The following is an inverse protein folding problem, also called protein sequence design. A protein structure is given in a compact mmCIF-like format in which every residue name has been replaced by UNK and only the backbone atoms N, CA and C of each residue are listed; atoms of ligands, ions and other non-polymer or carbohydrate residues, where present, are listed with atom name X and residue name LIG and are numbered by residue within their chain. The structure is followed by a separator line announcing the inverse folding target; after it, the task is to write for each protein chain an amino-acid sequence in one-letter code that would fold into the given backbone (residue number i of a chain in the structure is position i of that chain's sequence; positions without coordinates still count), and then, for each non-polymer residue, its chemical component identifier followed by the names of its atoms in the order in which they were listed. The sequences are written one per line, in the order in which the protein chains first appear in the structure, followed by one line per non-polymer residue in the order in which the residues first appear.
data_IF_857632195207
#
_entry.id   IF_857632195207
#
_cell.length_a   1.000
_cell.length_b   1.000
_cell.length_c   1.000
_cell.angle_alpha   90.00
_cell.angle_beta   90.00
_cell.angle_gamma   90.00
#
_symmetry.space_group_name_H-M   'P 1'
#
loop_
_entity.id
_entity.type
_entity.pdbx_description
1 polymer ?
#
# COMPACT_ATOMS: atom_id res chain seq x y z
N UNK A 1 57.05 7.06 41.72
CA UNK A 1 57.19 6.21 40.51
C UNK A 1 55.61 5.51 40.78
N UNK A 2 55.64 4.41 41.92
CA UNK A 2 54.44 3.77 41.98
C UNK A 2 53.21 4.51 41.82
N UNK A 3 53.17 5.77 42.90
CA UNK A 3 51.89 6.05 43.12
C UNK A 3 51.48 7.12 42.25
N UNK A 4 52.39 7.76 41.25
CA UNK A 4 52.49 8.61 39.89
C UNK A 4 51.83 7.85 38.97
N UNK A 5 51.70 6.78 38.69
CA UNK A 5 51.09 5.47 37.97
C UNK A 5 50.05 5.02 37.99
N UNK A 6 49.46 4.79 39.70
CA UNK A 6 48.23 5.00 40.05
C UNK A 6 47.42 5.75 40.17
N UNK A 7 47.83 7.32 39.92
CA UNK A 7 47.06 8.35 39.40
C UNK A 7 47.25 8.65 37.83
N UNK A 8 47.84 8.24 37.29
CA UNK A 8 47.31 8.22 35.79
C UNK A 8 46.87 7.03 35.31
N UNK A 9 46.38 6.08 35.81
CA UNK A 9 45.49 4.80 35.68
C UNK A 9 44.45 5.42 36.00
N UNK A 10 44.13 5.78 36.93
CA UNK A 10 43.00 6.06 37.65
C UNK A 10 42.22 7.62 37.08
N UNK A 11 43.26 8.10 36.57
CA UNK A 11 42.75 9.52 35.28
C UNK A 11 42.38 9.12 34.14
N UNK A 12 42.98 7.73 33.60
CA UNK A 12 43.09 6.86 32.19
C UNK A 12 41.41 6.21 32.51
N UNK A 13 41.35 5.53 33.27
CA UNK A 13 40.12 5.03 33.95
C UNK A 13 38.66 5.76 34.07
N UNK A 14 38.96 7.14 34.46
CA UNK A 14 37.99 8.14 34.72
C UNK A 14 37.40 8.91 33.64
N UNK A 15 38.99 8.97 32.41
CA UNK A 15 38.00 9.53 30.72
C UNK A 15 37.85 8.33 29.99
N UNK A 16 37.68 7.44 29.89
CA UNK A 16 36.77 6.33 29.54
C UNK A 16 35.51 5.78 30.25
N UNK A 17 34.99 6.12 31.43
CA UNK A 17 33.44 7.09 31.62
C UNK A 17 32.97 7.54 30.52
N UNK A 18 33.03 7.51 29.26
CA UNK A 18 32.15 7.71 28.60
C UNK A 18 30.62 7.51 29.40
N UNK A 19 29.71 8.45 29.70
CA UNK A 19 28.52 8.46 30.09
C UNK A 19 28.07 7.28 28.40
N UNK A 20 27.78 5.60 29.40
CA UNK A 20 26.57 5.05 27.96
C UNK A 20 25.39 6.28 28.45
N UNK A 21 24.72 6.68 27.55
CA UNK A 21 23.50 7.52 27.27
C UNK A 21 22.85 6.36 27.07
N UNK A 22 22.20 6.24 28.19
CA UNK A 22 20.75 5.07 27.60
C UNK A 22 20.24 5.24 26.43
N UNK A 23 20.12 4.30 25.54
CA UNK A 23 19.54 4.13 24.17
C UNK A 23 17.93 4.67 24.33
N UNK A 24 17.71 5.80 23.71
CA UNK A 24 16.46 5.81 23.45
C UNK A 24 15.44 4.64 23.19
N UNK A 25 14.39 4.31 23.49
CA UNK A 25 13.32 3.39 23.07
C UNK A 25 12.15 4.23 22.80
N UNK A 26 12.04 3.50 21.53
CA UNK A 26 10.63 4.23 20.60
C UNK A 26 9.45 2.68 20.77
N UNK A 27 8.71 2.94 20.55
CA UNK A 27 7.56 1.97 20.65
C UNK A 27 6.97 2.40 19.33
N UNK A 28 7.34 1.23 18.26
CA UNK A 28 6.77 1.20 16.81
C UNK A 28 5.68 0.39 16.69
N UNK A 29 3.98 0.81 16.21
CA UNK A 29 3.36 -0.47 15.64
C UNK A 29 2.68 -0.18 14.18
N UNK A 30 2.76 -1.27 13.68
CA UNK A 30 2.63 -1.43 12.54
C UNK A 30 1.22 -2.61 12.01
N UNK A 31 0.68 -2.19 10.83
CA UNK A 31 -0.66 -3.02 10.42
C UNK A 31 0.34 -4.42 10.17
N UNK A 32 1.11 -4.91 9.89
CA UNK A 32 1.86 -6.18 9.25
C UNK A 32 1.48 -7.35 10.40
N UNK A 33 0.58 -8.10 10.02
CA UNK A 33 0.65 -9.59 10.85
C UNK A 33 1.07 -10.86 9.87
N UNK A 34 0.65 -10.57 8.87
CA UNK A 34 1.02 -11.74 8.06
C UNK A 34 2.60 -12.19 7.66
N UNK A 35 2.78 -12.84 6.54
CA UNK A 35 3.97 -12.84 5.88
C UNK A 35 5.11 -11.78 5.90
N UNK A 36 4.79 -10.86 5.74
CA UNK A 36 4.69 -9.28 5.92
C UNK A 36 4.97 -8.73 7.30
N UNK A 37 4.42 -9.03 8.56
CA UNK A 37 4.90 -9.16 9.60
C UNK A 37 6.28 -9.50 9.97
N UNK A 38 7.08 -10.87 9.92
CA UNK A 38 8.00 -11.89 10.12
C UNK A 38 9.15 -11.07 9.24
N UNK A 39 9.36 -10.32 8.29
CA UNK A 39 9.88 -9.70 7.34
C UNK A 39 9.97 -7.99 7.88
N UNK A 40 9.12 -7.76 8.12
CA UNK A 40 8.93 -6.63 8.89
C UNK A 40 10.10 -6.10 10.52
N UNK A 41 10.00 -7.12 11.12
CA UNK A 41 10.42 -7.64 12.45
C UNK A 41 11.80 -7.86 11.92
N UNK A 42 12.08 -8.53 10.78
CA UNK A 42 13.70 -8.34 10.34
C UNK A 42 14.29 -7.39 10.05
N UNK A 43 13.59 -6.81 9.65
CA UNK A 43 13.64 -4.92 9.46
C UNK A 43 14.24 -4.17 10.95
N UNK A 44 13.33 -4.29 11.09
CA UNK A 44 13.43 -3.66 12.94
C UNK A 44 14.17 -4.54 13.99
N UNK A 45 14.60 -5.61 13.66
CA UNK A 45 15.71 -6.07 14.25
C UNK A 45 17.54 -5.68 13.69
N UNK A 46 17.26 -5.62 11.87
CA UNK A 46 18.44 -5.23 11.81
C UNK A 46 18.77 -3.77 11.83
N UNK A 47 18.14 -2.94 12.22
CA UNK A 47 18.09 -1.43 12.66
C UNK A 47 18.59 -1.73 14.04
N UNK A 48 17.97 -1.88 15.10
CA UNK A 48 18.65 -2.23 16.81
C UNK A 48 19.79 -2.89 16.59
N UNK A 49 20.75 -3.75 15.61
CA UNK A 49 21.62 -4.45 15.34
C UNK A 49 22.73 -3.41 15.03
N UNK A 50 22.35 -2.71 13.73
CA UNK A 50 23.22 -1.98 13.59
C UNK A 50 24.06 -0.36 13.95
N UNK A 51 23.60 -0.19 15.30
CA UNK A 51 23.63 0.84 16.11
C UNK A 51 23.09 1.00 17.89
N UNK A 52 23.55 1.10 19.13
CA UNK A 52 23.53 1.69 20.13
C UNK A 52 22.53 2.43 20.64
N UNK A 53 22.19 3.72 19.51
CA UNK A 53 21.71 4.92 20.19
C UNK A 53 20.31 4.77 20.42
N UNK A 54 19.64 4.35 19.80
CA UNK A 54 18.17 4.02 19.48
C UNK A 54 17.86 2.27 19.92
N UNK A 55 16.21 1.81 20.61
CA UNK A 55 15.99 0.93 20.96
C UNK A 55 14.54 1.17 20.22
N UNK A 56 13.99 0.21 19.09
CA UNK A 56 12.77 0.21 18.51
C UNK A 56 12.03 -1.10 18.77
N UNK A 57 11.06 -0.83 20.05
CA UNK A 57 10.13 -2.40 20.13
C UNK A 57 8.66 -1.81 19.45
N UNK A 58 8.62 -3.26 18.68
CA UNK A 58 8.40 -3.15 17.48
C UNK A 58 6.53 -4.09 17.78
N UNK A 59 5.74 -3.84 17.22
CA UNK A 59 4.35 -4.21 18.02
C UNK A 59 3.08 -4.09 16.91
N UNK A 60 3.46 -5.38 16.41
CA UNK A 60 2.19 -5.67 15.00
C UNK A 60 0.76 -5.82 15.38
N UNK A 61 -0.28 -5.61 14.99
CA UNK A 61 -1.33 -5.68 14.83
C UNK A 61 -2.44 -5.51 13.53
N UNK A 62 -3.48 -6.02 13.60
CA UNK A 62 -4.81 -5.87 12.80
C UNK A 62 -4.74 -4.23 11.93
N UNK A 63 -4.86 -4.42 10.89
CA UNK A 63 -5.25 -2.40 10.44
C UNK A 63 -6.66 -1.99 11.42
N UNK A 64 -7.29 -3.04 11.34
CA UNK A 64 -9.01 -2.76 12.15
C UNK A 64 -8.21 -2.43 13.92
N UNK A 65 -7.66 -3.62 14.37
CA UNK A 65 -6.98 -3.31 15.52
C UNK A 65 -6.48 -1.58 16.23
N UNK A 66 -5.31 -1.54 15.14
CA UNK A 66 -5.01 -0.72 14.93
C UNK A 66 -5.52 1.03 14.98
N UNK A 67 -6.13 0.80 13.79
CA UNK A 67 -7.31 2.56 13.69
C UNK A 67 -8.27 2.51 14.68
N UNK A 68 -8.73 1.85 15.79
CA UNK A 68 -9.40 2.05 16.70
C UNK A 68 -8.61 1.73 18.43
N UNK A 69 -7.75 1.39 18.35
CA UNK A 69 -6.22 1.62 19.18
C UNK A 69 -5.90 3.23 19.21
N UNK A 70 -5.40 3.22 18.20
CA UNK A 70 -4.30 4.61 18.27
C UNK A 70 -5.25 5.97 18.71
N UNK A 71 -6.12 6.21 18.49
CA UNK A 71 -7.37 7.48 18.25
C UNK A 71 -7.67 7.36 20.68
N UNK A 72 -7.97 6.21 20.25
CA UNK A 72 -8.00 6.13 22.34
C UNK A 72 -6.91 6.68 22.76
N UNK A 73 -5.68 5.97 22.46
CA UNK A 73 -4.73 6.01 23.16
C UNK A 73 -4.03 7.56 23.13
N UNK A 74 -4.43 8.36 22.32
CA UNK A 74 -4.10 9.64 22.64
C UNK A 74 -5.34 10.53 23.11
N UNK A 75 -6.50 10.47 22.88
CA UNK A 75 -7.37 10.63 23.83
C UNK A 75 -7.21 10.20 25.16
N UNK A 76 -6.53 9.24 25.84
CA UNK A 76 -6.49 9.07 27.08
C UNK A 76 -5.09 9.59 27.57
N UNK A 77 -4.27 10.17 26.38
CA UNK A 77 -3.17 10.48 26.87
C UNK A 77 -1.95 9.35 27.87
N UNK A 78 -2.37 8.12 26.93
CA UNK A 78 -1.69 6.65 27.67
C UNK A 78 -1.48 5.44 26.37
N UNK A 79 -0.26 5.75 26.42
CA UNK A 79 0.40 4.23 25.48
C UNK A 79 0.31 4.59 23.97
N UNK A 80 0.49 5.88 23.74
CA UNK A 80 0.56 6.48 22.62
C UNK A 80 2.22 5.92 21.97
N UNK A 81 2.52 5.45 20.74
CA UNK A 81 3.16 4.68 19.75
C UNK A 81 4.04 6.29 19.76
N UNK A 82 5.26 5.67 19.49
CA UNK A 82 6.36 7.05 19.05
C UNK A 82 6.49 7.28 17.64
N UNK A 83 6.15 5.69 16.57
CA UNK A 83 5.59 5.84 15.61
C UNK A 83 4.73 4.55 15.08
N UNK A 84 3.88 5.07 13.70
CA UNK A 84 2.89 4.18 13.32
C UNK A 84 3.59 3.57 11.66
N UNK A 85 3.42 2.46 11.25
CA UNK A 85 2.70 2.73 9.82
C UNK A 85 1.44 2.52 9.33
N UNK A 86 0.97 3.33 8.70
CA UNK A 86 -0.84 3.35 8.69
C UNK A 86 -0.75 4.03 6.55
N UNK A 87 -1.43 3.26 6.88
CA UNK A 87 -2.23 3.25 5.03
C UNK A 87 -2.37 4.93 4.79
N UNK A 88 -2.07 5.27 3.68
CA UNK A 88 -1.83 6.62 3.10
C UNK A 88 -3.69 7.67 3.05
N UNK A 89 -4.40 6.92 2.82
CA UNK A 89 -5.76 6.83 2.95
C UNK A 89 -6.29 7.44 4.35
N UNK A 90 -5.33 7.11 5.47
CA UNK A 90 -6.26 7.19 6.67
C UNK A 90 -5.67 8.84 7.65
N UNK A 91 -4.67 9.31 6.85
CA UNK A 91 -3.74 10.51 6.84
C UNK A 91 -4.60 12.17 7.13
N UNK A 92 -5.73 11.58 5.82
CA UNK A 92 -6.54 12.81 5.97
C UNK A 92 -7.65 12.97 7.04
N UNK A 93 -7.82 12.01 7.55
CA UNK A 93 -9.10 11.95 8.74
C UNK A 93 -8.50 11.58 10.13
N UNK A 94 -7.29 11.51 9.94
CA UNK A 94 -6.27 11.39 11.07
C UNK A 94 -5.76 12.96 11.16
N UNK A 95 -5.50 13.62 10.53
CA UNK A 95 -5.44 15.05 10.55
C UNK A 95 -6.30 16.25 10.96
N UNK A 96 -7.59 15.56 10.03
CA UNK A 96 -8.58 16.47 10.54
C UNK A 96 -9.36 15.95 11.95
N UNK A 97 -8.92 15.12 12.87
CA UNK A 97 -9.38 14.59 13.74
C UNK A 97 -8.00 15.40 14.99
N UNK A 98 -7.02 15.85 14.51
CA UNK A 98 -5.87 16.54 15.44
C UNK A 98 -4.99 15.33 15.96
N UNK A 99 -5.25 14.04 15.50
CA UNK A 99 -5.01 13.02 16.04
C UNK A 99 -3.04 12.22 15.45
N UNK A 100 -2.65 13.78 14.67
CA UNK A 100 -1.34 13.88 14.46
C UNK A 100 -0.60 14.63 14.17
N UNK A 101 0.70 14.32 14.77
CA UNK A 101 2.03 15.95 14.49
C UNK A 101 2.53 15.76 13.45
N UNK A 102 2.77 17.42 12.64
CA UNK A 102 3.51 17.17 10.82
C UNK A 102 4.89 16.89 11.64
N UNK A 103 5.70 16.02 10.92
CA UNK A 103 7.54 16.03 10.73
C UNK A 103 7.74 17.24 10.81
N UNK A 104 8.99 17.92 11.44
CA UNK A 104 9.88 18.69 11.57
C UNK A 104 10.86 18.25 10.17
N UNK A 105 10.66 18.99 8.84
CA UNK A 105 11.19 18.53 8.05
C UNK A 105 12.46 18.90 8.22
N UNK A 106 13.41 20.18 9.17
CA UNK A 106 14.53 20.45 8.88
C UNK A 106 15.25 19.18 9.81
N UNK A 107 14.56 18.76 10.65
CA UNK A 107 14.53 17.96 11.85
C UNK A 107 15.04 16.41 11.03
N UNK A 108 14.39 15.85 10.10
CA UNK A 108 14.26 14.26 9.38
C UNK A 108 15.04 14.40 8.17
N UNK A 109 15.65 16.07 7.84
CA UNK A 109 16.50 16.26 6.65
C UNK A 109 18.17 15.90 7.71
N UNK A 110 18.29 15.94 9.09
CA UNK A 110 19.34 15.95 9.70
C UNK A 110 19.65 13.99 9.80
N UNK A 111 18.06 13.39 9.83
CA UNK A 111 18.49 12.12 9.67
C UNK A 111 18.57 11.59 8.44
N UNK A 112 18.65 12.17 7.45
CA UNK A 112 18.68 11.58 5.67
C UNK A 112 17.58 11.47 5.04
N UNK A 113 16.11 12.27 6.21
CA UNK A 113 15.12 12.02 5.02
C UNK A 113 14.20 13.47 4.34
N UNK A 114 14.55 13.16 3.40
CA UNK A 114 14.40 14.19 1.84
C UNK A 114 13.25 14.15 0.92
N UNK A 115 12.76 15.13 0.50
CA UNK A 115 11.77 14.65 -0.20
C UNK A 115 11.81 14.15 -1.34
N UNK A 116 13.43 14.56 -2.19
CA UNK A 116 13.74 14.37 -3.42
C UNK A 116 13.76 12.55 -3.42
N UNK A 117 14.42 12.33 -1.93
CA UNK A 117 14.24 10.61 -1.65
C UNK A 117 13.15 9.84 -1.82
N UNK A 118 12.31 10.35 -2.19
CA UNK A 118 10.68 9.99 -2.36
C UNK A 118 10.31 9.62 -3.24
N UNK A 119 8.97 8.75 -3.77
CA UNK A 119 8.27 8.73 -4.41
C UNK A 119 7.13 9.51 -4.21
N UNK A 120 7.12 10.45 -5.49
CA UNK A 120 6.10 11.87 -4.87
C UNK A 120 4.93 11.96 -5.43
N UNK A 121 4.60 10.67 -5.50
CA UNK A 121 2.66 10.96 -5.70
C UNK A 121 2.75 9.89 -4.12
N UNK A 122 3.37 9.34 -3.21
CA UNK A 122 3.13 8.70 -2.02
C UNK A 122 3.72 10.13 -1.21
N UNK A 123 4.64 11.06 -1.58
CA UNK A 123 4.82 12.02 -0.55
C UNK A 123 3.95 13.59 -0.70
N UNK A 124 3.79 13.46 -1.79
CA UNK A 124 2.49 15.19 -1.73
C UNK A 124 1.54 14.75 -1.26
N UNK A 125 1.12 13.25 -1.03
CA UNK A 125 -0.43 12.83 -0.92
C UNK A 125 -0.44 12.79 0.51
N UNK A 126 0.45 12.67 1.20
CA UNK A 126 0.09 12.60 2.84
C UNK A 126 0.95 13.99 3.03
N UNK A 127 1.18 15.26 2.47
CA UNK A 127 1.04 16.47 2.45
C UNK A 127 0.01 16.92 2.65
N UNK A 128 -0.70 17.59 3.90
CA UNK A 128 -2.04 18.23 3.87
C UNK A 128 -1.31 19.79 4.56
N UNK A 129 -1.80 20.84 4.20
CA UNK A 129 -1.78 22.08 4.65
C UNK A 129 -0.40 22.57 4.42
N UNK A 130 0.63 22.11 3.36
CA UNK A 130 2.08 22.45 3.59
C UNK A 130 2.61 21.83 4.79
N UNK A 131 2.20 20.95 5.10
CA UNK A 131 2.83 19.96 6.75
C UNK A 131 3.02 18.64 6.31
N UNK A 132 3.96 18.12 6.28
CA UNK A 132 4.21 16.55 6.37
C UNK A 132 3.83 15.80 7.30
N UNK A 133 2.62 14.56 7.07
CA UNK A 133 1.96 13.95 8.37
C UNK A 133 2.75 12.12 7.87
N UNK A 134 2.94 12.17 7.35
CA UNK A 134 3.57 10.69 6.49
C UNK A 134 4.43 10.81 5.38
N UNK A 135 5.70 10.13 6.32
CA UNK A 135 6.89 9.45 5.55
C UNK A 135 6.99 8.05 4.91
N UNK A 136 6.35 7.97 3.56
CA UNK A 136 6.18 6.76 2.45
C UNK A 136 7.26 5.61 3.37
N UNK A 137 6.95 4.47 3.20
CA UNK A 137 7.53 3.17 3.24
C UNK A 137 7.85 2.54 1.77
N UNK A 138 6.54 2.33 1.66
CA UNK A 138 6.57 1.79 0.01
C UNK A 138 4.88 2.41 -0.73
N UNK A 139 5.03 2.26 -2.16
CA UNK A 139 4.14 2.20 -2.90
C UNK A 139 3.37 0.52 -3.04
N UNK A 140 2.21 0.58 -2.79
CA UNK A 140 1.35 -0.85 -3.09
C UNK A 140 0.19 -1.17 -4.01
N UNK A 141 -0.06 -1.79 -4.30
CA UNK A 141 -1.64 -2.08 -4.85
C UNK A 141 -2.24 -2.82 -5.98
N UNK A 142 -3.26 -2.52 -6.39
CA UNK A 142 -3.89 -3.62 -7.15
C UNK A 142 -3.21 -3.76 -8.99
N UNK A 143 -2.60 -5.13 -9.08
CA UNK A 143 -1.66 -5.32 -10.53
C UNK A 143 -2.62 -6.59 -10.83
N UNK A 144 -1.83 -7.23 -12.17
CA UNK A 144 -2.34 -7.78 -12.95
C UNK A 144 -1.51 -8.96 -13.10
N UNK A 145 -1.88 -10.25 -12.70
CA UNK A 145 -0.18 -11.80 -12.45
C UNK A 145 -1.26 -12.67 -14.04
N UNK A 146 -0.34 -12.79 -14.76
CA UNK A 146 -0.38 -13.94 -15.80
C UNK A 146 0.20 -15.11 -15.61
N UNK A 147 -0.48 -15.95 -15.76
CA UNK A 147 0.15 -17.02 -15.82
C UNK A 147 0.69 -17.84 -17.16
N UNK A 148 1.92 -17.38 -16.72
CA UNK A 148 3.07 -17.54 -18.15
C UNK A 148 2.90 -18.76 -19.01
N UNK A 149 2.83 -19.98 -18.10
CA UNK A 149 2.18 -21.46 -18.81
C UNK A 149 1.34 -21.28 -19.88
N UNK A 150 0.36 -20.88 -19.27
CA UNK A 150 -1.13 -21.09 -19.79
C UNK A 150 -0.97 -20.09 -21.04
N UNK A 151 -0.57 -19.09 -20.87
CA UNK A 151 -0.32 -17.99 -21.72
C UNK A 151 0.68 -18.23 -23.48
N UNK A 152 1.70 -19.22 -22.72
CA UNK A 152 2.79 -20.07 -23.58
C UNK A 152 1.81 -21.09 -24.57
N UNK A 153 1.20 -21.75 -23.61
CA UNK A 153 0.57 -23.23 -24.01
C UNK A 153 -1.05 -22.91 -24.89
N UNK A 154 -1.40 -21.55 -24.56
CA UNK A 154 -2.54 -21.59 -25.74
C UNK A 154 -2.10 -20.10 -26.83
N UNK A 155 -0.95 -19.79 -26.61
CA UNK A 155 -0.27 -18.49 -27.50
C UNK A 155 -0.97 -17.28 -27.52
N UNK A 156 -1.15 -17.12 -26.65
CA UNK A 156 -1.86 -16.08 -25.62
C UNK A 156 -0.47 -14.28 -25.68
N UNK A 157 0.44 -14.50 -25.89
CA UNK A 157 1.53 -13.69 -25.28
C UNK A 157 1.02 -12.51 -26.34
N UNK A 158 0.90 -12.07 -27.76
CA UNK A 158 0.85 -11.16 -28.35
C UNK A 158 -0.11 -9.78 -28.11
N UNK A 159 -1.52 -9.97 -26.60
CA UNK A 159 -1.72 -9.06 -25.54
C UNK A 159 -0.72 -9.03 -24.76
N UNK A 160 0.73 -9.02 -24.59
CA UNK A 160 1.58 -8.36 -23.68
C UNK A 160 3.00 -7.74 -24.34
N UNK A 161 2.32 -7.22 -26.08
CA UNK A 161 3.66 -6.66 -26.48
C UNK A 161 3.54 -5.33 -26.32
N UNK A 162 2.69 -4.47 -25.62
CA UNK A 162 3.04 -2.92 -25.42
C UNK A 162 3.07 -2.86 -23.85
N UNK A 163 3.11 -3.88 -22.24
CA UNK A 163 2.84 -3.79 -21.30
C UNK A 163 1.35 -3.71 -20.59
N UNK A 164 0.62 -4.02 -21.29
CA UNK A 164 -1.02 -3.38 -21.02
C UNK A 164 -1.80 -4.65 -21.56
N UNK A 165 -2.95 -4.70 -20.67
CA UNK A 165 -3.93 -5.55 -21.16
C UNK A 165 -5.24 -4.78 -20.85
N UNK A 166 -5.94 -4.90 -21.96
CA UNK A 166 -7.32 -3.95 -22.45
C UNK A 166 -8.67 -5.47 -22.02
N UNK A 167 -9.51 -4.91 -21.03
CA UNK A 167 -10.92 -6.06 -21.20
C UNK A 167 -11.16 -6.06 -22.60
N UNK A 168 -10.53 -6.05 -23.88
CA UNK A 168 -11.34 -6.43 -25.29
C UNK A 168 -9.88 -7.88 -24.74
N UNK A 169 -8.78 -7.58 -24.69
CA UNK A 169 -7.98 -8.61 -24.82
C UNK A 169 -7.90 -9.68 -24.03
N UNK A 170 -8.51 -9.26 -22.70
CA UNK A 170 -9.03 -10.22 -21.51
C UNK A 170 -10.24 -11.22 -22.24
N UNK A 171 -11.27 -10.77 -22.82
CA UNK A 171 -12.34 -11.12 -23.55
C UNK A 171 -11.57 -12.32 -24.78
N UNK A 172 -10.67 -11.76 -25.89
CA UNK A 172 -9.99 -12.42 -26.61
C UNK A 172 -9.03 -14.11 -25.81
N UNK A 173 -8.56 -14.16 -24.64
CA UNK A 173 -7.53 -14.34 -24.47
C UNK A 173 -8.51 -16.02 -24.14
N UNK A 174 -9.54 -15.79 -23.33
CA UNK A 174 -10.75 -16.47 -22.87
C UNK A 174 -11.11 -17.44 -23.93
N UNK A 175 -11.81 -16.74 -24.77
CA UNK A 175 -12.19 -17.11 -25.80
C UNK A 175 -11.01 -17.95 -26.71
N UNK A 176 -9.50 -17.57 -27.14
CA UNK A 176 -8.95 -18.69 -27.70
C UNK A 176 -8.56 -19.87 -27.02
N UNK A 177 -8.27 -19.47 -25.37
CA UNK A 177 -8.08 -20.36 -24.53
C UNK A 177 -8.98 -21.51 -24.37
N UNK A 178 -10.20 -21.28 -24.94
CA UNK A 178 -11.17 -22.24 -24.25
C UNK A 178 -11.43 -22.89 -25.75
N UNK A 179 -11.16 -22.30 -27.04
CA UNK A 179 -11.28 -22.82 -28.38
C UNK A 179 -10.36 -23.96 -28.60
N UNK A 180 -8.97 -23.98 -27.32
CA UNK A 180 -7.99 -24.76 -27.47
C UNK A 180 -8.14 -25.71 -26.34
N UNK A 181 -9.81 -25.75 -25.71
CA UNK A 181 -9.95 -26.96 -24.57
C UNK A 181 -9.25 -26.27 -23.29
N UNK A 182 -9.49 -25.47 -22.88
CA UNK A 182 -9.34 -24.93 -21.80
C UNK A 182 -10.33 -24.51 -20.56
N UNK A 183 -10.83 -24.83 -19.71
CA UNK A 183 -11.76 -25.01 -18.77
C UNK A 183 -11.96 -24.16 -17.69
N UNK A 184 -10.71 -23.64 -17.04
CA UNK A 184 -10.70 -22.72 -16.14
C UNK A 184 -11.36 -21.08 -16.70
N UNK A 185 -11.07 -20.44 -15.41
CA UNK A 185 -11.36 -18.79 -15.92
C UNK A 185 -10.48 -18.19 -16.63
N UNK A 186 -10.71 -17.06 -17.24
CA UNK A 186 -9.58 -16.24 -17.85
C UNK A 186 -9.44 -14.94 -16.68
N UNK A 187 -10.02 -14.54 -15.67
CA UNK A 187 -9.87 -13.07 -15.10
C UNK A 187 -10.95 -13.86 -14.06
N UNK A 188 -10.73 -13.21 -12.82
CA UNK A 188 -11.00 -13.08 -11.84
C UNK A 188 -12.21 -11.45 -11.14
N UNK A 189 -12.69 -11.63 -10.07
CA UNK A 189 -13.38 -10.85 -9.87
C UNK A 189 -13.10 -10.76 -7.74
N UNK A 190 -11.75 -11.09 -7.53
CA UNK A 190 -11.80 -11.57 -6.09
C UNK A 190 -12.23 -10.09 -5.05
N UNK A 191 -11.26 -9.41 -5.64
CA UNK A 191 -11.11 -8.00 -4.53
C UNK A 191 -12.00 -6.75 -5.65
N UNK A 192 -13.17 -6.88 -5.28
CA UNK A 192 -14.27 -6.05 -6.48
C UNK A 192 -13.98 -4.41 -6.18
N UNK A 193 -13.72 -4.25 -4.82
CA UNK A 193 -13.43 -3.24 -4.35
C UNK A 193 -12.54 -2.18 -5.02
N UNK A 194 -11.24 -2.54 -4.90
CA UNK A 194 -10.18 -2.34 -5.94
C UNK A 194 -10.12 -2.74 -7.10
N UNK A 195 -10.84 -3.18 -7.54
CA UNK A 195 -11.10 -3.10 -9.20
C UNK A 195 -11.73 -2.67 -9.53
N UNK A 196 -12.83 -2.19 -8.70
CA UNK A 196 -14.01 -1.15 -9.55
C UNK A 196 -12.85 0.25 -9.31
N UNK A 197 -12.65 0.72 -8.13
CA UNK A 197 -11.96 1.90 -7.97
C UNK A 197 -10.62 2.30 -9.04
N UNK A 198 -10.11 1.18 -9.08
CA UNK A 198 -8.94 1.18 -10.31
C UNK A 198 -9.71 1.50 -11.61
N UNK A 199 -10.81 0.95 -12.21
CA UNK A 199 -11.22 0.97 -13.40
C UNK A 199 -12.04 2.46 -12.98
N UNK A 200 -12.74 2.86 -12.16
CA UNK A 200 -13.48 3.98 -12.23
C UNK A 200 -12.31 5.11 -12.20
N UNK A 201 -10.94 5.05 -11.51
CA UNK A 201 -10.22 5.93 -11.92
C UNK A 201 -9.55 5.96 -13.22
N UNK A 202 -9.74 5.00 -13.99
CA UNK A 202 -9.59 5.31 -15.24
C UNK A 202 -10.34 6.31 -16.26
N UNK A 203 -11.37 6.59 -15.65
CA UNK A 203 -12.34 6.76 -16.27
C UNK A 203 -12.99 8.14 -16.00
N UNK A 204 -12.94 8.41 -14.65
CA UNK A 204 -13.26 9.57 -13.78
C UNK A 204 -12.17 11.08 -13.96
N UNK A 205 -12.22 11.78 -14.72
CA UNK A 205 -11.08 12.97 -14.63
C UNK A 205 -10.82 12.95 -12.96
N UNK A 206 -9.38 12.76 -12.79
CA UNK A 206 -8.86 13.02 -11.58
C UNK A 206 -9.22 11.93 -10.21
N UNK A 207 -10.16 11.01 -10.70
CA UNK A 207 -10.76 9.82 -9.75
C UNK A 207 -11.47 10.37 -8.82
N UNK A 208 -11.74 11.70 -8.36
CA UNK A 208 -12.28 12.43 -7.33
C UNK A 208 -13.71 11.43 -6.85
N UNK A 209 -13.90 11.07 -5.54
CA UNK A 209 -15.11 10.93 -4.68
C UNK A 209 -16.13 11.76 -4.19
N UNK A 210 -15.36 13.22 -3.72
CA UNK A 210 -16.29 13.97 -3.22
C UNK A 210 -15.05 15.61 -3.37
N UNK A 211 -16.17 16.81 -3.55
CA UNK A 211 -15.87 18.41 -3.54
C UNK A 211 -15.28 18.22 -2.28
N UNK A 212 -13.75 18.95 -2.05
CA UNK A 212 -13.11 19.28 -1.32
C UNK A 212 -13.51 18.58 0.70
N UNK A 213 -14.00 17.11 0.02
CA UNK A 213 -14.57 16.30 1.50
C UNK A 213 -15.82 16.21 1.86
N UNK A 214 -16.75 17.46 1.44
CA UNK A 214 -17.61 17.81 1.95
C UNK A 214 -18.95 16.81 1.83
N UNK A 215 -19.21 16.88 0.47
CA UNK A 215 -20.21 15.68 -0.19
C UNK A 215 -19.69 14.97 -1.29
N UNK A 216 -20.23 13.83 -1.18
CA UNK A 216 -19.93 12.89 -2.16
C UNK A 216 -20.17 13.57 -3.71
N UNK A 217 -19.55 13.11 -4.47
CA UNK A 217 -18.91 13.75 -5.72
C UNK A 217 -18.26 12.52 -7.21
N UNK A 218 -19.51 12.10 -6.93
CA UNK A 218 -19.08 10.43 -8.10
C UNK A 218 -19.38 10.94 -9.55
N UNK A 219 -18.62 10.37 -10.41
CA UNK A 219 -18.99 10.78 -11.82
C UNK A 219 -19.16 9.23 -11.94
N UNK A 220 -20.62 9.26 -12.04
CA UNK A 220 -21.88 8.23 -12.23
C UNK A 220 -21.98 7.51 -13.22
N UNK A 221 -21.57 8.22 -14.21
CA UNK A 221 -21.43 7.47 -15.95
C UNK A 221 -19.58 7.07 -15.58
N UNK A 222 -18.71 7.50 -15.06
CA UNK A 222 -17.51 6.73 -14.62
C UNK A 222 -18.07 5.39 -13.84
N UNK A 223 -18.55 5.76 -12.89
CA UNK A 223 -19.00 4.42 -11.78
C UNK A 223 -19.93 3.47 -12.07
N UNK A 224 -20.60 3.59 -13.46
CA UNK A 224 -21.58 2.99 -13.74
C UNK A 224 -21.18 2.21 -14.77
N UNK A 225 -19.92 2.72 -15.71
CA UNK A 225 -19.35 2.11 -16.95
C UNK A 225 -18.66 0.69 -16.16
N UNK A 226 -17.59 1.16 -15.18
CA UNK A 226 -17.14 0.65 -14.40
C UNK A 226 -17.78 -0.76 -14.08
N UNK A 227 -18.48 -0.59 -13.19
CA UNK A 227 -19.85 -2.10 -12.37
C UNK A 227 -20.29 -2.27 -13.96
N UNK A 228 -20.63 -1.73 -14.91
CA UNK A 228 -21.17 -2.33 -16.01
C UNK A 228 -19.99 -3.71 -16.67
N UNK A 229 -18.89 -3.33 -16.93
CA UNK A 229 -17.92 -3.74 -17.53
C UNK A 229 -17.41 -5.48 -16.21
N UNK A 230 -17.63 -4.93 -15.52
CA UNK A 230 -17.10 -5.96 -14.20
C UNK A 230 -18.12 -7.13 -13.86
N UNK A 231 -19.79 -6.80 -14.27
CA UNK A 231 -21.28 -7.17 -14.71
C UNK A 231 -20.85 -7.95 -16.03
N UNK A 232 -20.73 -7.01 -17.15
CA UNK A 232 -20.81 -8.35 -18.40
C UNK A 232 -19.84 -9.62 -18.56
N UNK A 233 -18.29 -9.05 -17.76
CA UNK A 233 -17.48 -10.15 -17.98
C UNK A 233 -17.94 -11.25 -16.57
N UNK A 234 -18.56 -11.25 -16.32
CA UNK A 234 -18.91 -12.30 -15.00
C UNK A 234 -20.26 -12.75 -16.14
N UNK A 235 -20.74 -12.11 -16.08
CA UNK A 235 -22.54 -12.92 -17.04
C UNK A 235 -21.83 -13.60 -18.51
N UNK A 236 -21.11 -13.40 -18.79
CA UNK A 236 -20.54 -13.50 -20.19
C UNK A 236 -19.69 -15.21 -19.69
N UNK A 237 -19.24 -15.30 -18.70
CA UNK A 237 -18.21 -16.34 -18.12
C UNK A 237 -16.89 -16.11 -17.99
N UNK A 238 -16.53 -14.92 -18.29
CA UNK A 238 -14.55 -14.88 -18.37
C UNK A 238 -14.38 -15.30 -17.35
N UNK A 239 -15.32 -14.44 -16.07
CA UNK A 239 -14.63 -14.52 -14.13
C UNK A 239 -15.54 -15.99 -13.35
N UNK A 240 -15.00 -15.94 -12.51
CA UNK A 240 -15.38 -16.94 -11.60
C UNK A 240 -16.17 -16.13 -10.60
N UNK A 241 -16.51 -16.95 -9.74
CA UNK A 241 -18.02 -16.63 -8.64
C UNK A 241 -17.43 -16.07 -7.73
N UNK A 242 -18.65 -15.62 -6.58
CA UNK A 242 -18.38 -14.88 -5.42
C UNK A 242 -17.38 -15.95 -4.45
N UNK A 243 -18.01 -17.83 -4.96
CA UNK A 243 -17.69 -18.95 -4.03
C UNK A 243 -16.44 -19.19 -4.53
N UNK A 244 -15.34 -19.17 -5.80
CA UNK A 244 -14.90 -19.57 -6.12
C UNK A 244 -13.30 -19.25 -5.46
N UNK A 245 -12.48 -20.12 -4.92
CA UNK A 245 -11.24 -19.52 -4.94
C UNK A 245 -10.11 -19.07 -5.34
N UNK A 246 -9.59 -18.16 -5.80
CA UNK A 246 -9.00 -17.06 -6.94
C UNK A 246 -7.90 -17.90 -7.32
N UNK A 247 -7.40 -17.54 -5.41
CA UNK A 247 -5.69 -17.85 -5.72
C UNK A 247 -5.44 -19.19 -5.36
N UNK A 248 -5.88 -20.20 -5.06
CA UNK A 248 -5.70 -21.51 -4.96
C UNK A 248 -6.65 -21.93 -6.77
N UNK A 249 -7.03 -21.25 -7.50
CA UNK A 249 -7.59 -21.60 -8.93
C UNK A 249 -6.33 -21.13 -9.76
N UNK A 250 -5.88 -19.76 -9.51
CA UNK A 250 -4.41 -19.32 -9.80
C UNK A 250 -3.19 -20.10 -9.74
N UNK A 251 -2.79 -20.53 -8.64
CA UNK A 251 -1.83 -21.58 -7.97
C UNK A 251 -2.03 -22.81 -8.73
N UNK A 252 -2.95 -23.02 -9.39
CA UNK A 252 -3.45 -24.62 -9.68
C UNK A 252 -3.42 -24.57 -10.97
N UNK A 253 -3.55 -23.50 -11.85
CA UNK A 253 -3.57 -23.21 -13.32
C UNK A 253 -4.51 -23.53 -13.76
N UNK A 254 -5.97 -23.26 -12.95
CA UNK A 254 -6.66 -22.69 -13.49
C UNK A 254 -7.57 -21.48 -13.63
N UNK A 255 -6.59 -20.53 -13.89
CA UNK A 255 -6.90 -19.25 -14.21
C UNK A 255 -5.87 -18.64 -15.20
N UNK A 256 -6.18 -17.53 -16.35
CA UNK A 256 -5.24 -17.24 -16.86
C UNK A 256 -4.45 -15.85 -16.74
N UNK A 257 -5.52 -15.44 -15.74
CA UNK A 257 -5.03 -13.74 -15.59
C UNK A 257 -5.75 -13.40 -14.18
N UNK A 258 -5.07 -13.23 -13.22
CA UNK A 258 -5.82 -12.72 -11.79
C UNK A 258 -5.20 -11.53 -11.64
N UNK A 259 -5.99 -10.22 -10.83
CA UNK A 259 -6.50 -9.26 -10.51
C UNK A 259 -5.87 -9.44 -9.09
N UNK A 260 -4.68 -8.91 -8.50
CA UNK A 260 -4.55 -9.04 -6.94
C UNK A 260 -3.35 -8.02 -6.50
N UNK A 261 -3.73 -7.64 -5.11
CA UNK A 261 -2.08 -6.80 -4.84
C UNK A 261 -0.84 -8.07 -4.57
N UNK A 262 -0.08 -6.75 -5.32
CA UNK A 262 1.45 -7.03 -5.68
C UNK A 262 2.04 -7.61 -4.23
N UNK A 263 1.35 -7.55 -2.78
CA UNK A 263 1.77 -8.48 -1.62
C UNK A 263 1.73 -10.30 -1.66
N UNK A 264 0.79 -10.25 -2.97
CA UNK A 264 0.60 -11.86 -3.34
C UNK A 264 1.75 -12.22 -3.90
N UNK A 265 2.41 -11.68 -4.31
CA UNK A 265 4.06 -12.24 -4.79
C UNK A 265 4.53 -13.45 -4.32
N UNK A 266 5.07 -13.28 -2.93
CA UNK A 266 5.64 -14.26 -2.41
C UNK A 266 4.97 -15.43 -2.68
N UNK A 267 3.30 -15.61 -2.26
CA UNK A 267 2.65 -16.34 -2.33
C UNK A 267 2.73 -17.13 -3.76
N UNK A 268 2.63 -16.23 -4.58
CA UNK A 268 2.86 -16.81 -6.04
C UNK A 268 3.96 -17.38 -6.40
N UNK A 269 5.08 -17.35 -6.05
CA UNK A 269 6.33 -17.61 -6.44
C UNK A 269 6.47 -19.00 -5.08
N UNK A 270 6.03 -19.34 -3.98
CA UNK A 270 5.72 -20.14 -3.31
C UNK A 270 5.28 -21.24 -3.97
N UNK A 271 3.90 -21.04 -4.63
CA UNK A 271 3.40 -22.03 -5.10
C UNK A 271 3.98 -22.31 -6.68
N UNK A 272 4.95 -22.01 -6.66
CA UNK A 272 5.52 -22.45 -8.16
C UNK A 272 5.08 -21.94 -8.96
N UNK A 273 4.25 -21.00 -9.41
CA UNK A 273 3.63 -20.37 -10.77
C UNK A 273 4.63 -19.36 -11.58
N UNK A 274 5.04 -19.94 -12.72
CA UNK A 274 5.31 -18.90 -14.10
C UNK A 274 4.42 -17.99 -14.11
N UNK A 275 4.93 -16.49 -13.51
CA UNK A 275 4.07 -15.58 -13.94
C UNK A 275 4.93 -14.11 -14.19
N UNK A 276 4.18 -13.56 -14.76
CA UNK A 276 4.71 -12.29 -14.99
C UNK A 276 3.28 -11.01 -14.55
N UNK A 277 3.88 -9.64 -14.33
CA UNK A 277 2.94 -8.78 -13.38
C UNK A 277 2.75 -7.87 -14.43
N UNK A 278 2.07 -6.99 -14.84
CA UNK A 278 1.19 -6.15 -15.68
C UNK A 278 0.20 -4.77 -15.02
N UNK A 279 0.47 -3.95 -15.24
CA UNK A 279 -0.44 -2.43 -14.52
C UNK A 279 -1.94 -3.32 -14.46
N UNK A 280 -3.03 -2.80 -13.61
CA UNK A 280 -4.88 -3.41 -13.80
C UNK A 280 -4.95 -3.22 -14.99
N UNK A 281 -5.89 -4.45 -15.74
CA UNK A 281 -6.24 -4.21 -16.57
C UNK A 281 -7.55 -2.91 -17.01
N UNK A 282 -7.32 -2.53 -18.05
CA UNK A 282 -7.75 -1.27 -18.47
C UNK A 282 -8.42 -1.42 -19.95
N UNK A 283 -9.23 0.10 -19.92
CA UNK A 283 -10.26 0.11 -21.12
C UNK A 283 -9.30 1.05 -22.01
N UNK A 284 -8.50 1.85 -21.87
CA UNK A 284 -6.99 2.27 -22.76
C UNK A 284 -6.17 2.69 -22.21
N UNK A 285 -5.07 2.44 -22.79
CA UNK A 285 -3.61 2.08 -22.11
C UNK A 285 -3.05 3.29 -22.30
N UNK A 286 -3.57 4.62 -22.88
CA UNK A 286 -3.48 5.23 -22.79
C UNK A 286 -3.96 6.41 -21.56
N UNK A 287 -4.77 5.58 -20.64
CA UNK A 287 -5.07 6.10 -19.28
C UNK A 287 -5.20 5.20 -18.31
N UNK A 288 -4.68 4.16 -18.84
CA UNK A 288 -4.29 3.25 -17.50
C UNK A 288 -4.07 3.65 -16.05
N UNK A 289 -4.81 2.96 -15.04
CA UNK A 289 -4.64 3.22 -14.00
C UNK A 289 -4.77 2.04 -12.87
N UNK A 290 -3.85 1.93 -11.84
CA UNK A 290 -4.53 0.90 -10.94
C UNK A 290 -4.81 1.73 -9.34
N UNK A 291 -5.47 0.88 -8.61
CA UNK A 291 -5.69 1.22 -7.65
C UNK A 291 -4.56 1.24 -6.90
N UNK A 292 -4.11 1.88 -6.17
CA UNK A 292 -2.81 2.00 -5.74
C UNK A 292 -3.48 2.92 -3.56
N UNK A 293 -2.04 2.43 -2.84
CA UNK A 293 -1.67 2.87 -1.28
C UNK A 293 -0.19 2.99 -0.98
N UNK A 294 -0.03 3.91 -0.29
CA UNK A 294 1.43 3.48 0.52
C UNK A 294 1.18 3.26 1.43
N UNK A 295 2.09 2.54 2.12
CA UNK A 295 1.91 2.54 4.03
C UNK A 295 3.72 3.74 4.17
N UNK A 296 2.76 4.51 4.81
CA UNK A 296 3.48 5.67 5.62
C UNK A 296 3.85 5.26 7.41
N UNK A 297 4.89 6.09 7.22
CA UNK A 297 4.78 6.42 9.14
C UNK A 297 4.68 7.55 9.17
N UNK A 298 4.11 7.66 10.35
CA UNK A 298 3.01 8.99 11.14
C UNK A 298 3.49 8.90 12.35
N UNK A 299 3.56 9.87 13.03
CA UNK A 299 3.48 10.54 14.68
C UNK A 299 1.99 10.83 15.21
N UNK A 300 1.80 9.81 16.05
CA UNK A 300 0.59 10.40 17.04
C UNK A 300 0.90 11.70 18.10
N UNK A 301 -0.07 12.50 17.86
CA UNK A 301 -0.04 13.34 18.94
C UNK A 301 0.18 12.75 20.19
N UNK A 302 1.14 13.85 20.98
CA UNK A 302 1.81 13.47 22.14
C UNK A 302 2.34 14.54 22.66
N UNK A 303 1.82 15.11 23.90
CA UNK A 303 2.15 16.40 24.37
C UNK A 303 3.43 15.91 25.27
N UNK A 304 4.11 15.02 25.38
CA UNK A 304 4.94 14.36 26.41
C UNK A 304 6.19 14.21 25.28
N UNK A 305 6.23 14.04 24.21
CA UNK A 305 6.97 13.74 22.97
C UNK A 305 8.61 14.63 23.13
N UNK A 306 9.52 14.16 23.04
CA UNK A 306 10.89 15.48 22.84
C UNK A 306 11.24 14.89 21.56
N UNK A 307 12.21 16.18 21.56
CA UNK A 307 13.10 16.48 20.42
C UNK A 307 14.11 15.10 19.83
N UNK A 308 14.47 14.55 21.52
CA UNK A 308 15.38 13.29 21.20
C UNK A 308 14.65 12.07 20.60
N UNK A 309 13.21 11.95 20.96
CA UNK A 309 12.47 11.07 20.48
C UNK A 309 11.98 10.89 19.43
N UNK A 310 11.48 12.24 18.63
CA UNK A 310 11.68 12.49 17.06
C UNK A 310 12.96 12.54 16.04
N UNK A 311 14.02 12.83 16.77
CA UNK A 311 15.25 12.21 15.91
C UNK A 311 15.49 11.06 16.48
N UNK A 312 15.16 10.19 16.97
CA UNK A 312 15.27 8.70 17.02
C UNK A 312 14.35 8.23 16.61
N UNK A 313 13.08 8.62 16.02
CA UNK A 313 11.80 8.02 14.59
C UNK A 313 12.47 8.44 13.99
N UNK A 314 13.22 9.65 13.17
CA UNK A 314 13.82 10.01 11.94
C UNK A 314 14.62 8.85 11.53
N UNK A 315 15.95 8.47 12.50
CA UNK A 315 16.82 7.32 12.11
C UNK A 315 16.23 6.53 11.78
N UNK A 316 15.31 5.84 12.46
CA UNK A 316 14.67 4.42 12.19
C UNK A 316 14.08 4.37 10.79
N UNK A 317 13.24 5.50 11.14
CA UNK A 317 12.20 5.68 9.41
C UNK A 317 12.85 5.97 8.28
N UNK A 318 14.41 6.73 8.57
CA UNK A 318 15.39 6.65 7.42
C UNK A 318 16.30 5.15 7.08
N UNK A 319 16.21 4.58 8.13
CA UNK A 319 17.60 3.38 8.43
C UNK A 319 15.95 2.57 6.76
N UNK A 320 15.32 2.48 7.98
CA UNK A 320 13.89 1.38 6.79
C UNK A 320 13.72 1.94 5.64
N UNK A 321 13.55 3.25 5.35
CA UNK A 321 13.46 3.74 3.63
C UNK A 321 14.82 2.88 3.02
N UNK A 322 15.84 3.62 3.46
CA UNK A 322 16.70 3.21 2.49
C UNK A 322 17.35 1.94 2.47
N UNK A 323 16.80 0.59 3.39
CA UNK A 323 17.40 -0.85 3.07
C UNK A 323 15.65 -1.67 3.18
N UNK A 324 14.53 -0.87 2.32
CA UNK A 324 13.48 -1.25 1.85
C UNK A 324 13.62 -2.73 0.43
N UNK A 325 14.94 -2.50 0.42
CA UNK A 325 15.29 -3.68 -0.72
C UNK A 325 14.47 -4.91 -0.47
N UNK A 326 14.74 -5.52 0.64
CA UNK A 326 14.45 -6.91 1.34
C UNK A 326 12.89 -6.74 1.54
N UNK A 327 11.97 -5.56 1.76
CA UNK A 327 10.54 -4.97 1.71
C UNK A 327 9.94 -5.72 0.03
N UNK A 328 11.11 -5.10 -1.10
CA UNK A 328 10.49 -5.33 -2.26
C UNK A 328 10.33 -6.77 -2.76
N UNK A 329 11.56 -7.83 -1.99
CA UNK A 329 12.04 -8.36 -2.86
C UNK A 329 11.21 -10.39 -2.09
N UNK A 330 10.88 -9.86 -0.68
CA UNK A 330 9.87 -10.56 0.25
C UNK A 330 8.52 -9.85 0.36
N UNK A 331 8.03 -8.98 0.24
CA UNK A 331 6.73 -8.79 0.57
C UNK A 331 6.24 -8.09 -0.85
N UNK A 332 7.09 -8.30 -1.55
CA UNK A 332 6.28 -7.43 -2.84
C UNK A 332 6.18 -6.41 -3.59
N UNK A 333 6.42 -5.84 -1.97
CA UNK A 333 5.94 -3.82 -2.10
C UNK A 333 6.57 -3.46 -3.53
N UNK A 334 6.88 -2.01 -3.72
CA UNK A 334 7.69 -1.08 -4.67
C UNK A 334 8.56 0.25 -3.16
N UNK A 335 9.30 -0.01 -2.88
CA UNK A 335 9.88 0.65 -2.49
C UNK A 335 9.85 2.28 -2.62
N UNK A 336 9.59 2.60 -1.50
CA UNK A 336 9.25 4.52 -1.92
C UNK A 336 10.56 5.31 -1.91
N UNK A 337 11.52 4.60 -1.20
CA UNK A 337 12.81 5.63 -1.66
C UNK A 337 13.51 5.15 -2.66
N UNK A 338 13.55 6.42 -3.80
CA UNK A 338 13.55 6.41 -4.96
C UNK A 338 15.35 5.90 -5.20
N UNK A 339 16.22 5.83 -4.15
CA UNK A 339 17.36 5.53 -4.63
C UNK A 339 17.52 3.48 -4.99
N UNK A 340 16.74 3.21 -4.49
CA UNK A 340 16.49 1.71 -4.58
C UNK A 340 16.18 0.95 -6.07
N UNK A 341 15.30 1.96 -6.98
CA UNK A 341 14.87 1.90 -8.04
C UNK A 341 15.93 1.95 -9.01
N UNK A 342 17.54 1.87 -8.90
CA UNK A 342 18.30 1.95 -9.82
C UNK A 342 19.19 0.67 -9.19
N UNK A 343 18.64 -0.15 -8.20
CA UNK A 343 19.54 -1.24 -8.29
C UNK A 343 19.13 -2.04 -8.98
N UNK A 344 20.27 -2.71 -9.56
CA UNK A 344 20.03 -4.19 -10.18
C UNK A 344 18.93 -5.22 -9.59
N UNK A 345 19.03 -5.59 -9.14
CA UNK A 345 18.14 -6.55 -8.21
C UNK A 345 16.54 -5.95 -8.40
N UNK A 346 16.66 -4.98 -7.40
CA UNK A 346 15.12 -4.74 -7.79
C UNK A 346 14.50 -4.50 -8.83
N UNK A 347 15.42 -3.59 -10.31
CA UNK A 347 15.09 -3.30 -11.64
C UNK A 347 14.80 -4.47 -12.36
N UNK A 348 15.22 -5.97 -11.65
CA UNK A 348 14.67 -7.07 -12.40
C UNK A 348 13.63 -7.75 -12.04
N UNK A 349 13.37 -7.82 -10.62
CA UNK A 349 12.04 -7.62 -10.40
C UNK A 349 10.54 -7.85 -11.09
N UNK A 350 9.58 -8.68 -10.97
CA UNK A 350 8.43 -8.08 -11.73
C UNK A 350 7.60 -6.65 -11.54
N UNK A 351 7.54 -6.71 -10.14
CA UNK A 351 6.89 -5.54 -9.98
C UNK A 351 7.92 -4.01 -10.07
N UNK A 352 8.96 -3.92 -10.64
CA UNK A 352 9.99 -2.83 -10.74
C UNK A 352 8.86 -1.35 -11.90
N UNK A 353 8.17 -1.80 -12.62
CA UNK A 353 7.44 -0.97 -13.71
C UNK A 353 6.83 -0.05 -12.35
N UNK A 354 6.13 -0.14 -11.52
CA UNK A 354 5.63 0.64 -10.50
C UNK A 354 6.55 1.61 -10.06
N UNK A 355 7.59 1.32 -10.10
CA UNK A 355 8.99 2.87 -9.56
C UNK A 355 9.18 3.25 -10.67
N UNK A 356 8.70 3.32 -12.22
CA UNK A 356 8.91 4.14 -13.12
C UNK A 356 8.50 5.47 -13.02
N UNK A 357 8.96 6.41 -12.42
CA UNK A 357 8.07 7.91 -12.96
C UNK A 357 7.70 8.14 -14.14
N UNK A 358 7.74 7.80 -14.85
CA UNK A 358 6.54 8.05 -16.46
C UNK A 358 5.12 7.31 -16.02
N UNK A 359 5.31 6.38 -15.11
CA UNK A 359 3.95 5.53 -14.97
C UNK A 359 3.53 6.35 -13.78
N UNK A 360 3.85 7.48 -12.96
CA UNK A 360 3.56 7.86 -12.01
C UNK A 360 1.91 8.38 -11.59
N UNK A 361 1.62 8.73 -13.15
CA UNK A 361 -0.02 9.40 -13.30
C UNK A 361 -0.72 7.73 -13.38
N UNK A 362 -0.75 6.48 -13.21
CA UNK A 362 -0.70 5.28 -13.26
C UNK A 362 -1.29 4.81 -12.01
N UNK A 363 -0.80 5.99 -11.18
CA UNK A 363 -1.04 5.06 -9.97
C UNK A 363 -2.06 5.83 -9.13
N UNK A 364 -3.28 5.10 -8.90
CA UNK A 364 -4.83 6.08 -8.55
C UNK A 364 -4.51 5.52 -7.11
N UNK A 365 -3.71 6.50 -6.36
CA UNK A 365 -3.91 6.46 -4.79
C UNK A 365 -4.64 7.85 -4.27
N UNK A 366 -5.45 7.29 -3.49
CA UNK A 366 -6.76 7.63 -2.80
C UNK A 366 -6.36 8.22 -1.97
N UNK A 367 -6.62 9.52 -1.42
CA UNK A 367 -6.07 9.94 0.16
C UNK A 367 -7.24 11.38 0.30
N UNK A 368 -8.48 11.33 -0.11
CA UNK A 368 -9.61 12.36 0.70
C UNK A 368 -10.19 11.88 1.80
N UNK A 369 -9.75 13.27 2.47
CA UNK A 369 -10.90 12.79 3.69
C UNK A 369 -12.39 12.28 3.45
N UNK A 370 -12.90 11.37 4.18
CA UNK A 370 -13.91 10.36 4.40
C UNK A 370 -13.64 9.34 3.29
N UNK A 371 -12.15 8.74 2.52
CA UNK A 371 -11.81 7.94 1.82
C UNK A 371 -12.52 6.48 2.61
N UNK A 372 -12.33 6.61 4.10
CA UNK A 372 -13.14 5.46 4.78
C UNK A 372 -14.77 5.13 4.54
N UNK A 373 -15.42 6.05 4.40
CA UNK A 373 -16.58 5.99 4.18
C UNK A 373 -17.55 5.48 2.79
N UNK A 374 -16.61 6.00 1.38
CA UNK A 374 -17.02 5.03 0.59
C UNK A 374 -16.17 3.93 0.53
N UNK A 375 -15.15 3.55 0.91
CA UNK A 375 -14.62 2.41 0.91
C UNK A 375 -15.43 1.50 1.78
N UNK A 376 -15.66 1.88 2.95
CA UNK A 376 -17.50 0.84 3.48
C UNK A 376 -18.91 0.79 2.91
N UNK A 377 -19.01 2.36 1.84
CA UNK A 377 -20.22 1.78 0.96
C UNK A 377 -19.86 0.65 0.06
N UNK A 378 -18.81 0.83 -0.95
CA UNK A 378 -18.58 0.10 -1.85
C UNK A 378 -18.70 -0.89 -1.53
N UNK A 379 -17.86 -1.34 -0.41
CA UNK A 379 -17.96 -2.34 0.05
C UNK A 379 -19.09 -3.59 0.50
N UNK A 380 -20.28 -2.57 0.51
CA UNK A 380 -21.58 -3.24 1.12
C UNK A 380 -22.15 -3.85 -0.15
N UNK A 381 -21.70 -3.31 -1.34
CA UNK A 381 -22.63 -3.59 -2.82
C UNK A 381 -22.01 -4.36 -3.17
N UNK A 382 -20.81 -4.76 -2.89
CA UNK A 382 -20.08 -5.36 -3.77
C UNK A 382 -20.26 -6.89 -4.50
N UNK A 383 -20.67 -7.96 -4.00
CA UNK A 383 -20.76 -8.73 -5.47
C UNK A 383 -22.12 -8.47 -6.00
N UNK A 384 -23.31 -7.63 -5.30
CA UNK A 384 -24.42 -7.66 -5.07
C UNK A 384 -25.24 -7.16 -6.58
N UNK A 385 -23.92 -5.79 -6.89
CA UNK A 385 -24.11 -5.24 -8.27
C UNK A 385 -23.83 -6.35 -9.42
N UNK A 386 -22.77 -7.10 -9.18
CA UNK A 386 -21.93 -7.97 -10.10
C UNK A 386 -23.34 -9.38 -10.47
N UNK A 387 -23.75 -9.92 -9.41
CA UNK A 387 -24.85 -11.11 -9.65
C UNK A 387 -26.02 -10.59 -10.16
N UNK A 388 -26.07 -9.05 -9.69
CA UNK A 388 -28.18 -8.57 -10.28
C UNK A 388 -28.54 -8.79 -9.33
N UNK A 389 -27.95 -8.88 -7.89
CA UNK A 389 -29.52 -8.46 -6.37
C UNK A 389 -29.07 -7.12 -6.32
N UNK A 390 -28.50 -6.42 -6.84
CA UNK A 390 -29.12 -5.00 -6.75
C UNK A 390 -28.81 -4.32 -8.06
N UNK A 391 -30.01 -3.39 -8.75
CA UNK A 391 -29.84 -2.61 -10.27
C UNK A 391 -28.29 -1.44 -10.05
N UNK A 392 -27.38 -1.47 -11.01
CA UNK A 392 -25.98 -0.46 -10.53
C UNK A 392 -26.60 1.12 -10.27
N UNK A 393 -27.44 1.08 -11.42
CA UNK A 393 -27.98 2.56 -10.88
C UNK A 393 -28.55 3.08 -8.95
N UNK A 394 -29.13 1.70 -8.39
CA UNK A 394 -29.51 1.67 -7.18
C UNK A 394 -28.21 1.23 -6.03
N UNK A 395 -27.09 0.56 -6.96
CA UNK A 395 -25.78 0.49 -6.22
C UNK A 395 -25.18 2.22 -6.04
N UNK A 396 -25.09 2.88 -6.83
CA UNK A 396 -24.24 4.42 -6.88
C UNK A 396 -25.55 4.89 -5.74
N UNK A 397 -26.83 5.21 -5.87
CA UNK A 397 -27.25 5.98 -5.15
C UNK A 397 -27.34 5.54 -3.64
N UNK A 398 -27.33 3.78 -3.54
CA UNK A 398 -27.03 3.41 -2.30
C UNK A 398 -25.84 4.36 -1.54
N UNK A 399 -24.69 3.84 -2.49
CA UNK A 399 -23.33 4.49 -1.83
C UNK A 399 -23.16 5.87 -1.82
N UNK A 400 -23.75 6.83 -2.43
CA UNK A 400 -23.83 8.00 -2.27
C UNK A 400 -24.69 8.18 -0.92
N UNK A 401 -25.49 8.16 -0.76
CA UNK A 401 -26.38 8.24 0.59
C UNK A 401 -25.87 7.64 1.35
N UNK A 402 -25.14 6.77 1.48
CA UNK A 402 -24.36 6.04 3.00
C UNK A 402 -23.41 6.96 3.09
N UNK A 403 -22.47 7.49 2.45
CA UNK A 403 -21.49 8.18 2.49
C UNK A 403 -21.94 9.94 3.03
N UNK A 404 -23.14 10.10 1.94
CA UNK A 404 -23.44 11.74 2.74
C UNK A 404 -24.18 11.51 3.91
N UNK A 405 -25.11 10.38 4.14
CA UNK A 405 -25.64 10.25 6.05
C UNK A 405 -24.19 10.22 6.71
N UNK A 406 -23.30 9.28 6.78
CA UNK A 406 -22.25 9.02 7.37
C UNK A 406 -20.90 10.78 8.16
N UNK A 407 -21.04 11.44 6.68
CA UNK A 407 -20.53 12.93 6.67
C UNK A 407 -21.71 13.66 7.46
N UNK A 408 -22.82 14.03 7.48
CA UNK A 408 -23.67 14.03 8.36
C UNK A 408 -23.55 13.60 9.62
N UNK A 409 -23.51 12.74 9.77
CA UNK A 409 -23.67 12.47 11.14
C UNK A 409 -22.23 12.64 12.07
N UNK A 410 -20.94 13.69 11.53
CA UNK A 410 -19.74 13.70 12.18
C UNK A 410 -19.90 14.95 12.87
#
# INVERSE_FOLDING_TARGET
MKKTLALVLSLVLLLTAATAMAATEINYWSVFTGGDGAIMQGMVDAFNASQDEVIVNHTPMTADDLYQKVPLAVQTGSGIPDVCVVHIERIPNFVNQELLYSYDLDLVAEAGIKQENYNQAAWVKSTIDDEQYGIPLDVHGYITYINKDLFDKYGLNEILADGYITFDEVKWAGDKAKEQGFTGKTFDLGWQRAQLLGYYAQLAEGHKLTDDGIAPSLDKEAMKKAMETMKELYEQGYTSSKTDDYSSMFYGGEMLIWSEGIWMKAAVVDAGVNFEMYPAVCFDPANAKSWMSSHNFVQFADEERTEEEDLAVAKFVNFMGENSLVWAKDAGQVPAHVSLNEVAEFASMPQAFLADPAREDELAIYYYLHWGLFDTAISRVNWDFVDGTIAIDDAIAQIEKEVADAIAAQ
#
